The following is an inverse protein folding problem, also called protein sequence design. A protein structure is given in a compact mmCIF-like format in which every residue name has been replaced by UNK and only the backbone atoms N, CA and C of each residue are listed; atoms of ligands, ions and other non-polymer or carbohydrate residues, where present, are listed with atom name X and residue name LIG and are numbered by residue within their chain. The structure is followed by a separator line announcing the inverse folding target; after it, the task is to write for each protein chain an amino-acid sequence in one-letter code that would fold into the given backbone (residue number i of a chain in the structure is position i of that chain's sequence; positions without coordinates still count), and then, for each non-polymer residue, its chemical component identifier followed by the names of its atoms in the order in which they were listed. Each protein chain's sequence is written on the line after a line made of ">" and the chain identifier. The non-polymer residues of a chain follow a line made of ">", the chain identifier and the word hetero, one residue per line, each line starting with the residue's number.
data_IF_851413832097
#
_entry.id   IF_851413832097
#
_cell.length_a   1.000
_cell.length_b   1.000
_cell.length_c   1.000
_cell.angle_alpha   90.00
_cell.angle_beta   90.00
_cell.angle_gamma   90.00
#
_symmetry.space_group_name_H-M   'P 1'
#
loop_
_entity.id
_entity.type
_entity.pdbx_description
1 polymer ?
#
# COMPACT_ATOMS: atom_id res chain seq x y z
N UNK A 1 11.21 4.50 -20.18
CA UNK A 1 11.03 4.75 -18.91
C UNK A 1 9.49 5.12 -18.56
N UNK A 2 9.05 4.26 -17.10
CA UNK A 2 8.17 4.36 -17.17
C UNK A 2 8.06 4.45 -15.31
N UNK A 3 6.43 5.22 -15.10
CA UNK A 3 6.03 5.67 -13.99
C UNK A 3 4.36 5.37 -13.79
N UNK A 4 4.87 4.28 -12.56
CA UNK A 4 3.47 3.37 -12.41
C UNK A 4 2.79 4.62 -11.12
N UNK A 5 1.23 4.85 -10.63
CA UNK A 5 1.23 5.16 -9.89
C UNK A 5 0.23 4.33 -9.05
N UNK A 6 0.01 3.81 -7.86
CA UNK A 6 -0.93 2.81 -7.33
C UNK A 6 -0.86 3.55 -6.32
N UNK A 7 -2.58 3.08 -5.71
CA UNK A 7 -3.28 3.64 -4.36
C UNK A 7 -3.26 1.77 -3.66
N UNK A 8 -3.36 1.67 -2.40
CA UNK A 8 -3.86 0.68 -1.77
C UNK A 8 -4.82 1.38 -0.93
N UNK A 9 -6.18 0.24 -0.68
CA UNK A 9 -7.23 1.27 -0.06
C UNK A 9 -8.15 -0.45 0.71
N UNK A 10 -8.58 -0.25 1.73
CA UNK A 10 -9.70 -1.44 2.11
C UNK A 10 -10.87 -1.38 1.54
N UNK A 11 -11.58 -2.13 1.35
CA UNK A 11 -13.11 -2.33 1.06
C UNK A 11 -13.56 -3.41 1.79
N UNK A 12 -14.93 -2.85 3.10
CA UNK A 12 -15.23 -1.10 3.10
C UNK A 12 -14.45 -0.89 3.42
N UNK A 13 -14.14 0.61 3.33
CA UNK A 13 -13.13 1.37 3.72
C UNK A 13 -12.67 1.46 5.74
N UNK A 14 -13.94 1.18 6.44
CA UNK A 14 -13.76 1.28 8.03
C UNK A 14 -13.19 -0.30 8.19
N UNK A 15 -12.99 -1.44 6.89
CA UNK A 15 -13.30 -2.90 7.66
C UNK A 15 -12.00 -3.25 8.74
N UNK A 16 -10.64 -3.14 8.16
CA UNK A 16 -9.57 -3.45 9.22
C UNK A 16 -9.78 -2.34 10.66
N UNK A 17 -10.24 -1.37 10.49
CA UNK A 17 -10.73 -0.54 11.82
C UNK A 17 -12.04 -0.66 12.85
N UNK A 18 -12.56 -1.85 12.16
CA UNK A 18 -14.05 -2.17 12.82
C UNK A 18 -13.43 -2.88 13.72
N UNK A 19 -12.43 -3.86 13.76
CA UNK A 19 -11.92 -4.43 14.65
C UNK A 19 -11.16 -3.90 15.86
N UNK A 20 -10.23 -2.98 15.83
CA UNK A 20 -9.86 -2.08 16.31
C UNK A 20 -11.24 -0.94 17.98
N UNK A 21 -12.13 -0.73 17.05
CA UNK A 21 -13.26 -0.35 17.59
C UNK A 21 -13.78 -1.09 18.48
N UNK A 22 -14.30 -2.40 17.95
CA UNK A 22 -14.42 -3.52 18.77
C UNK A 22 -13.82 -3.88 20.12
N UNK A 23 -12.49 -4.24 19.63
CA UNK A 23 -11.79 -4.77 21.09
C UNK A 23 -11.12 -3.67 21.40
N UNK A 24 -10.24 -2.80 21.03
CA UNK A 24 -9.44 -1.85 22.23
C UNK A 24 -10.73 -0.45 22.75
N UNK A 25 -11.14 0.27 21.73
CA UNK A 25 -12.21 0.97 21.52
C UNK A 25 -13.39 1.27 22.88
N UNK A 26 -13.88 -0.21 22.52
CA UNK A 26 -15.08 -0.11 23.53
C UNK A 26 -14.92 -0.90 24.59
N UNK A 27 -13.58 -1.15 25.45
CA UNK A 27 -12.99 -1.39 26.41
C UNK A 27 -12.78 -0.27 27.06
N UNK A 28 -11.98 0.62 26.57
CA UNK A 28 -11.69 2.19 26.86
C UNK A 28 -12.64 2.56 27.17
N UNK A 29 -13.85 3.18 26.24
CA UNK A 29 -15.17 3.43 26.43
C UNK A 29 -15.91 3.13 27.72
N UNK A 30 -15.95 1.69 28.09
CA UNK A 30 -16.46 1.15 28.95
C UNK A 30 -15.61 1.98 30.41
N UNK A 31 -14.21 1.69 30.75
CA UNK A 31 -13.13 2.36 31.51
C UNK A 31 -13.87 3.53 31.96
N UNK A 32 -13.89 4.88 30.44
CA UNK A 32 -13.57 5.77 30.52
C UNK A 32 -15.32 6.41 31.40
N UNK A 33 -16.41 5.82 30.91
CA UNK A 33 -17.69 5.68 31.33
C UNK A 33 -17.75 5.34 32.99
N UNK A 34 -16.97 4.48 33.94
CA UNK A 34 -16.77 3.95 34.95
C UNK A 34 -16.41 5.45 35.56
N UNK A 35 -15.22 6.07 34.96
CA UNK A 35 -14.62 7.26 35.94
C UNK A 35 -15.67 8.47 35.41
N UNK A 36 -16.67 8.30 35.08
CA UNK A 36 -17.46 9.59 34.61
C UNK A 36 -17.00 10.65 33.60
N UNK A 37 -16.06 10.13 32.50
CA UNK A 37 -15.15 11.03 31.74
C UNK A 37 -16.03 10.97 30.19
N UNK A 38 -16.39 12.03 29.52
CA UNK A 38 -16.92 12.09 28.10
C UNK A 38 -15.83 11.47 27.51
N UNK A 39 -16.80 10.22 26.73
CA UNK A 39 -16.18 9.08 25.78
C UNK A 39 -16.05 10.21 24.43
N UNK A 40 -14.94 10.32 23.61
CA UNK A 40 -14.82 10.92 22.60
C UNK A 40 -15.43 9.93 21.56
N UNK A 41 -16.67 10.31 20.04
CA UNK A 41 -16.53 9.15 19.40
C UNK A 41 -15.59 8.98 18.96
N UNK A 42 -15.83 7.14 18.21
CA UNK A 42 -14.76 6.35 16.85
C UNK A 42 -14.40 6.94 15.56
N UNK A 43 -13.81 7.69 14.95
CA UNK A 43 -14.02 8.29 13.84
C UNK A 43 -14.10 7.15 12.54
N UNK A 44 -14.34 7.82 11.72
CA UNK A 44 -14.79 7.06 10.43
C UNK A 44 -13.70 7.59 9.70
N UNK A 45 -13.32 6.90 8.95
CA UNK A 45 -11.81 7.79 7.85
C UNK A 45 -12.93 8.39 6.71
N UNK A 46 -12.35 9.33 6.08
CA UNK A 46 -12.54 10.37 5.18
C UNK A 46 -12.62 9.25 3.91
N UNK A 47 -13.71 9.67 3.07
CA UNK A 47 -14.20 8.71 2.23
C UNK A 47 -13.71 8.76 1.15
N UNK A 48 -12.40 9.40 1.01
CA UNK A 48 -11.16 8.94 -0.04
C UNK A 48 -10.04 8.40 0.75
N UNK A 49 -10.02 7.64 1.71
CA UNK A 49 -9.24 7.01 2.66
C UNK A 49 -8.20 5.84 1.71
N UNK A 50 -6.80 5.79 1.79
CA UNK A 50 -5.94 4.93 1.33
C UNK A 50 -5.14 4.82 1.96
N UNK A 51 -5.25 3.86 2.15
CA UNK A 51 -3.72 3.21 3.05
C UNK A 51 -2.19 3.78 2.46
N UNK A 52 -2.39 3.33 1.96
CA UNK A 52 -0.37 3.60 0.77
C UNK A 52 -0.80 4.62 -0.53
N UNK A 53 -0.05 4.79 -1.13
CA UNK A 53 0.31 5.33 -2.28
C UNK A 53 1.30 4.97 -2.95
N UNK A 54 1.24 4.31 -4.10
CA UNK A 54 3.21 4.12 -4.34
C UNK A 54 3.19 4.63 -5.27
N UNK A 55 4.42 5.37 -5.46
CA UNK A 55 4.79 6.06 -7.36
C UNK A 55 6.11 4.92 -7.11
N UNK A 56 6.29 4.18 -8.67
CA UNK A 56 7.49 3.53 -8.77
C UNK A 56 7.67 4.21 -10.43
N UNK A 57 9.01 4.45 -10.22
CA UNK A 57 9.84 5.19 -11.29
C UNK A 57 10.70 4.22 -12.44
N UNK A 58 11.17 3.41 -13.02
CA UNK A 58 12.12 2.95 -13.77
C UNK A 58 12.94 3.06 -14.74
N UNK A 59 13.94 2.87 -15.23
CA UNK A 59 14.49 3.24 -16.61
C UNK A 59 14.94 1.65 -17.30
N UNK A 60 14.40 0.67 -16.37
CA UNK A 60 15.03 -0.95 -16.54
C UNK A 60 16.29 -1.46 -15.87
N UNK A 61 17.22 -0.11 -15.27
CA UNK A 61 18.22 -0.32 -14.64
C UNK A 61 18.35 0.26 -13.63
N UNK A 62 17.70 1.76 -13.07
CA UNK A 62 17.67 1.99 -12.32
C UNK A 62 16.11 1.96 -11.74
N UNK A 63 15.71 2.01 -10.24
CA UNK A 63 14.27 1.79 -9.86
C UNK A 63 14.57 2.62 -8.55
N UNK A 64 13.47 3.53 -8.54
CA UNK A 64 12.58 4.34 -7.48
C UNK A 64 11.34 3.64 -7.08
N UNK A 65 10.92 3.20 -5.86
CA UNK A 65 9.47 3.07 -5.20
C UNK A 65 9.47 3.99 -3.82
N UNK A 66 8.45 4.93 -3.79
CA UNK A 66 8.13 6.16 -3.24
C UNK A 66 6.56 5.40 -2.21
N UNK A 67 6.77 5.53 -1.19
CA UNK A 67 5.22 5.22 -0.97
C UNK A 67 4.69 5.98 0.22
N UNK A 68 3.69 6.38 -0.19
CA UNK A 68 3.17 7.48 1.15
C UNK A 68 1.97 6.95 1.55
N UNK A 69 2.37 7.21 2.99
CA UNK A 69 0.90 6.79 4.01
C UNK A 69 0.29 8.16 4.03
N UNK A 70 -0.76 8.35 3.00
CA UNK A 70 -1.51 9.79 3.77
C UNK A 70 -2.39 9.72 4.80
N UNK A 71 -2.54 8.93 5.69
CA UNK A 71 -3.09 9.09 6.86
C UNK A 71 -2.56 8.23 7.88
N UNK A 72 -2.23 9.04 9.44
CA UNK A 72 -1.93 8.27 10.31
C UNK A 72 -2.70 7.30 11.22
N UNK A 73 -3.10 6.50 12.41
CA UNK A 73 -3.91 6.25 12.99
C UNK A 73 -3.52 6.60 14.56
N UNK A 74 -3.75 7.56 14.84
CA UNK A 74 -3.01 8.19 16.16
C UNK A 74 -3.74 7.40 17.75
N UNK A 75 -3.33 6.81 18.41
CA UNK A 75 -3.41 6.13 19.77
C UNK A 75 -3.16 6.66 20.76
N UNK A 76 -2.16 7.48 20.82
CA UNK A 76 -1.75 8.24 21.94
C UNK A 76 -2.56 8.50 23.19
N UNK A 77 -3.77 8.94 22.61
CA UNK A 77 -4.47 9.33 23.82
C UNK A 77 -5.91 8.35 23.78
N UNK A 78 -5.68 7.05 23.21
CA UNK A 78 -6.74 6.21 23.60
C UNK A 78 -6.76 5.61 25.12
N UNK A 79 -7.01 6.39 26.02
CA UNK A 79 -6.85 6.19 27.16
C UNK A 79 -8.17 6.40 27.99
N UNK A 80 -8.56 5.86 29.36
CA UNK A 80 -10.29 5.95 29.97
C UNK A 80 -10.01 7.72 30.23
N UNK A 81 -9.27 8.35 30.65
CA UNK A 81 -8.51 9.28 31.41
C UNK A 81 -8.87 10.65 29.92
N UNK A 82 -8.78 10.08 29.03
CA UNK A 82 -8.24 11.07 27.91
C UNK A 82 -10.00 11.30 27.10
N UNK A 83 -10.72 10.67 27.64
CA UNK A 83 -12.01 10.20 27.07
C UNK A 83 -11.79 9.09 25.83
N UNK A 84 -10.67 8.25 25.54
CA UNK A 84 -10.48 7.35 24.32
C UNK A 84 -10.40 8.29 23.09
N UNK A 85 -9.36 8.89 23.55
CA UNK A 85 -9.61 10.00 21.71
C UNK A 85 -8.29 8.68 20.93
N UNK A 86 -9.34 8.54 19.93
CA UNK A 86 -8.52 7.99 18.49
C UNK A 86 -8.48 8.88 17.79
N UNK A 87 -8.04 9.42 16.73
CA UNK A 87 -7.47 10.20 15.10
C UNK A 87 -7.04 9.32 14.11
N UNK A 88 -8.03 9.25 13.40
CA UNK A 88 -7.45 9.38 11.62
C UNK A 88 -7.24 10.83 11.11
N UNK A 89 -5.59 11.09 11.09
CA UNK A 89 -4.77 12.59 11.05
C UNK A 89 -4.03 12.24 9.66
N UNK A 90 -4.16 13.48 8.80
CA UNK A 90 -3.11 13.60 7.91
C UNK A 90 -1.72 13.19 7.94
N UNK A 91 -1.34 12.00 7.49
CA UNK A 91 0.66 11.82 7.66
C UNK A 91 1.07 12.39 6.19
N UNK A 92 2.50 12.75 6.44
CA UNK A 92 3.36 12.94 5.47
C UNK A 92 4.62 11.73 5.81
N UNK A 93 4.33 11.02 6.23
CA UNK A 93 5.15 9.78 6.51
C UNK A 93 5.34 9.28 4.73
N UNK A 94 7.05 8.70 4.77
CA UNK A 94 6.73 8.29 3.54
C UNK A 94 8.15 7.17 3.36
N UNK A 95 8.37 6.37 2.97
CA UNK A 95 9.63 5.43 2.22
C UNK A 95 9.33 5.44 1.10
N UNK A 96 10.98 5.55 0.49
CA UNK A 96 11.42 5.39 -0.49
C UNK A 96 12.93 4.30 -0.38
N UNK A 97 12.51 3.52 -1.63
CA UNK A 97 13.62 2.82 -2.06
C UNK A 97 14.29 2.73 -3.13
N UNK A 98 15.77 3.49 -3.49
CA UNK A 98 16.09 3.72 -4.72
C UNK A 98 16.91 2.72 -4.46
N UNK A 99 17.14 1.95 -6.28
CA UNK A 99 18.03 1.41 -7.11
C UNK A 99 19.11 2.36 -7.96
N UNK A 100 20.14 2.19 -7.40
CA UNK A 100 20.95 3.04 -8.43
C UNK A 100 22.09 2.49 -8.39
N UNK A 101 22.71 1.74 -9.67
CA UNK A 101 24.10 1.65 -10.31
C UNK A 101 24.08 0.03 -9.74
N UNK A 102 23.08 -0.55 -9.41
CA UNK A 102 23.07 -1.87 -8.84
C UNK A 102 22.92 -2.00 -7.30
N UNK A 103 23.24 -0.70 -6.46
CA UNK A 103 22.98 -0.06 -4.93
C UNK A 103 21.63 0.21 -4.74
N UNK A 104 21.13 -0.67 -3.65
CA UNK A 104 19.75 0.08 -2.81
C UNK A 104 20.14 0.39 -1.70
N UNK A 105 19.67 1.77 -1.80
CA UNK A 105 19.53 2.66 -0.41
C UNK A 105 18.08 2.98 -0.30
N UNK A 106 17.79 3.08 1.88
CA UNK A 106 15.87 3.29 1.29
C UNK A 106 16.19 4.71 2.40
N UNK A 107 15.51 5.61 1.96
CA UNK A 107 15.11 6.91 2.55
C UNK A 107 13.62 6.96 2.91
N UNK A 108 13.43 7.29 4.35
CA UNK A 108 12.13 7.41 5.14
C UNK A 108 12.26 7.98 5.82
N UNK A 109 10.92 9.32 5.91
CA UNK A 109 10.56 10.08 6.95
C UNK A 109 9.58 9.79 7.85
N UNK A 110 9.55 9.53 8.90
CA UNK A 110 8.80 9.21 10.08
C UNK A 110 7.38 10.33 10.12
N UNK A 111 6.42 9.61 10.76
CA UNK A 111 5.32 10.80 11.01
C UNK A 111 5.82 11.89 11.94
N UNK A 112 6.48 11.68 12.81
CA UNK A 112 7.27 13.14 13.35
C UNK A 112 7.86 14.31 12.29
N UNK A 113 7.71 13.95 11.17
CA UNK A 113 8.81 14.63 9.75
C UNK A 113 10.25 14.03 9.98
N UNK A 114 11.15 13.29 10.70
CA UNK A 114 12.30 12.87 10.79
C UNK A 114 13.13 11.89 9.65
N UNK A 115 14.06 12.46 9.14
CA UNK A 115 14.59 11.64 8.01
C UNK A 115 15.62 10.54 8.16
N UNK A 116 15.14 9.62 7.93
CA UNK A 116 16.57 8.44 7.92
C UNK A 116 17.03 7.73 6.83
N UNK A 117 18.41 7.79 6.27
CA UNK A 117 18.81 6.83 5.14
C UNK A 117 19.60 5.41 6.00
N UNK A 118 19.55 4.87 5.33
CA UNK A 118 19.91 3.53 5.57
C UNK A 118 19.98 2.32 4.04
N UNK A 119 21.58 2.00 4.09
CA UNK A 119 21.78 1.39 3.31
C UNK A 119 20.53 -0.13 3.26
N UNK A 120 20.42 0.14 2.06
CA UNK A 120 19.27 -0.65 1.99
C UNK A 120 19.07 -2.37 1.26
N UNK A 121 18.49 -3.51 2.07
CA UNK A 121 18.22 -4.71 1.45
C UNK A 121 17.06 -4.33 0.23
N UNK A 122 17.14 -5.13 -0.79
CA UNK A 122 15.85 -5.10 -1.25
C UNK A 122 14.50 -5.77 -0.84
N UNK A 123 13.75 -4.69 -0.58
CA UNK A 123 12.64 -4.99 -0.34
C UNK A 123 11.62 -5.66 -0.90
N UNK A 124 11.48 -6.84 -1.34
CA UNK A 124 10.82 -7.76 -2.36
C UNK A 124 9.43 -7.14 -2.08
N UNK A 125 8.98 -6.31 -3.17
CA UNK A 125 7.21 -5.79 -3.01
C UNK A 125 6.26 -6.96 -3.03
N UNK A 126 5.82 -6.95 -1.96
CA UNK A 126 5.25 -8.44 -1.54
C UNK A 126 4.12 -9.06 -2.55
N UNK A 127 4.11 -8.76 -3.76
CA UNK A 127 3.40 -9.67 -4.38
C UNK A 127 4.16 -9.31 -5.73
N UNK A 128 5.01 -10.25 -6.02
CA UNK A 128 5.82 -10.12 -7.69
C UNK A 128 4.86 -11.27 -8.40
N UNK A 129 4.63 -11.49 -9.47
CA UNK A 129 4.66 -12.32 -10.13
C UNK A 129 5.72 -13.11 -11.00
N UNK A 130 6.07 -14.33 -10.96
CA UNK A 130 7.08 -14.60 -11.45
C UNK A 130 7.01 -14.87 -12.75
N UNK A 131 8.10 -14.31 -13.75
CA UNK A 131 8.10 -14.07 -15.21
C UNK A 131 7.71 -15.19 -15.94
N UNK A 132 7.87 -16.53 -15.49
CA UNK A 132 7.58 -17.84 -16.03
C UNK A 132 6.24 -18.12 -16.07
N UNK A 133 5.35 -17.21 -15.15
CA UNK A 133 3.98 -17.50 -14.64
C UNK A 133 2.90 -16.70 -15.64
N UNK A 134 3.71 -15.80 -16.76
CA UNK A 134 2.45 -14.99 -17.28
C UNK A 134 1.93 -15.24 -18.41
N UNK A 135 2.61 -16.51 -19.01
CA UNK A 135 1.74 -17.27 -19.93
C UNK A 135 0.27 -18.02 -18.98
N UNK A 136 -0.05 -17.89 -18.13
CA UNK A 136 -1.02 -17.97 -17.26
C UNK A 136 -2.16 -16.71 -17.36
N UNK A 137 -1.69 -15.33 -16.89
CA UNK A 137 -2.47 -14.18 -17.37
C UNK A 137 -2.89 -13.99 -18.56
N UNK A 138 -4.44 -14.28 -18.85
CA UNK A 138 -4.62 -14.42 -20.05
C UNK A 138 -6.20 -13.76 -19.90
N UNK A 139 -6.98 -13.53 -18.54
CA UNK A 139 -7.97 -12.34 -18.74
C UNK A 139 -7.36 -11.36 -18.91
N UNK A 140 -8.47 -10.02 -19.89
CA UNK A 140 -8.23 -9.45 -19.95
C UNK A 140 -9.31 -7.88 -18.78
N UNK A 141 -8.52 -6.89 -18.42
CA UNK A 141 -9.17 -6.13 -17.81
C UNK A 141 -8.36 -4.60 -17.70
N UNK A 142 -9.01 -3.62 -17.06
CA UNK A 142 -8.75 -2.53 -17.87
C UNK A 142 -9.21 -1.62 -15.93
N UNK A 143 -8.29 -1.20 -15.69
CA UNK A 143 -8.75 -0.14 -14.48
C UNK A 143 -7.80 1.55 -14.89
N UNK A 144 -9.11 2.48 -14.41
CA UNK A 144 -8.22 3.70 -14.37
C UNK A 144 -7.66 4.50 -15.90
N UNK A 145 -7.83 3.35 -16.95
CA UNK A 145 -7.28 3.24 -18.42
C UNK A 145 -6.03 2.63 -18.43
N UNK A 146 -6.04 2.00 -17.41
CA UNK A 146 -4.54 1.07 -17.67
C UNK A 146 -5.21 -0.58 -18.25
N UNK A 147 -4.92 -0.89 -18.76
CA UNK A 147 -4.80 -2.43 -19.44
C UNK A 147 -4.08 -3.06 -19.00
N UNK A 148 -4.39 -3.97 -18.53
CA UNK A 148 -4.28 -5.79 -17.52
C UNK A 148 -4.40 -6.99 -17.99
N UNK A 149 -3.48 -7.44 -17.59
CA UNK A 149 -3.56 -9.42 -17.94
C UNK A 149 -3.88 -9.37 -16.39
N UNK A 150 -5.03 -10.52 -15.85
CA UNK A 150 -5.06 -11.09 -14.58
C UNK A 150 -5.05 -12.79 -14.87
N UNK A 151 -5.06 -13.23 -13.81
CA UNK A 151 -4.86 -14.39 -13.27
C UNK A 151 -6.43 -14.69 -13.56
N UNK A 152 -7.00 -16.40 -14.32
CA UNK A 152 -8.14 -16.69 -14.34
C UNK A 152 -8.86 -17.13 -13.02
N UNK A 153 -9.87 -16.77 -12.67
CA UNK A 153 -10.34 -17.19 -11.46
C UNK A 153 -10.21 -18.20 -10.97
N UNK A 154 -10.41 -19.46 -12.26
CA UNK A 154 -9.83 -21.18 -11.85
C UNK A 154 -8.45 -21.29 -11.48
N UNK A 155 -7.20 -19.86 -11.55
CA UNK A 155 -6.16 -20.25 -11.11
C UNK A 155 -5.97 -20.68 -9.79
N UNK A 156 -5.19 -21.71 -9.16
CA UNK A 156 -5.04 -22.36 -8.15
C UNK A 156 -4.41 -21.19 -7.21
N UNK A 157 -4.14 -20.21 -7.42
CA UNK A 157 -3.24 -18.63 -6.26
C UNK A 157 -4.39 -18.56 -6.14
N UNK A 158 -5.57 -18.03 -6.96
CA UNK A 158 -7.09 -17.30 -7.28
C UNK A 158 -7.89 -18.12 -5.93
N UNK A 159 -7.95 -19.50 -6.54
CA UNK A 159 -9.24 -20.30 -5.54
C UNK A 159 -8.98 -20.82 -4.16
N UNK A 160 -7.65 -20.61 -3.80
CA UNK A 160 -6.68 -21.13 -2.32
C UNK A 160 -6.73 -20.51 -1.57
N UNK A 161 -5.92 -19.31 -2.08
CA UNK A 161 -5.30 -18.37 -0.96
C UNK A 161 -5.70 -16.92 -0.83
N UNK A 162 -7.13 -16.93 -0.65
CA UNK A 162 -7.83 -15.44 -0.14
C UNK A 162 -7.62 -14.36 -1.44
N UNK A 163 -6.83 -14.44 -2.05
CA UNK A 163 -6.61 -13.79 -3.49
C UNK A 163 -7.95 -13.83 -4.43
N UNK A 164 -8.48 -12.73 -4.71
CA UNK A 164 -9.78 -12.72 -5.50
C UNK A 164 -9.74 -12.07 -6.48
N UNK A 165 -8.00 -11.73 -7.47
CA UNK A 165 -8.05 -10.71 -8.34
C UNK A 165 -6.15 -10.66 -8.21
N UNK A 166 -5.62 -10.95 -9.47
CA UNK A 166 -4.41 -10.52 -9.39
C UNK A 166 -3.74 -10.00 -10.55
N UNK A 167 -3.42 -9.14 -11.35
CA UNK A 167 -3.18 -8.56 -12.48
C UNK A 167 -2.04 -7.87 -12.70
N UNK A 168 -1.49 -7.95 -13.63
CA UNK A 168 0.27 -7.58 -14.48
C UNK A 168 -0.72 -6.52 -15.30
N UNK A 169 0.40 -6.03 -16.18
CA UNK A 169 0.41 -4.78 -17.43
C UNK A 169 0.52 -5.74 -18.07
N UNK A 170 -1.05 -5.72 -18.90
CA UNK A 170 -1.44 -6.11 -20.25
C UNK A 170 -0.77 -5.81 -21.69
N UNK A 171 0.37 -5.23 -21.57
CA UNK A 171 1.26 -5.02 -22.29
C UNK A 171 2.17 -6.36 -22.72
N UNK A 172 3.29 -6.52 -24.12
CA UNK A 172 4.06 -7.13 -23.83
C UNK A 172 5.24 -7.41 -23.27
N UNK A 173 5.89 -6.21 -22.57
CA UNK A 173 7.05 -5.28 -21.77
C UNK A 173 6.25 -5.33 -20.51
N UNK A 174 5.83 -6.40 -19.76
CA UNK A 174 4.88 -6.02 -18.24
C UNK A 174 6.36 -5.56 -17.22
N UNK A 175 6.15 -4.56 -16.80
CA UNK A 175 6.75 -3.78 -15.85
C UNK A 175 7.61 -4.47 -14.47
N UNK A 176 8.48 -4.67 -14.87
CA UNK A 176 9.45 -5.19 -13.76
C UNK A 176 10.08 -5.31 -12.42
N UNK A 177 9.56 -5.80 -11.54
CA UNK A 177 10.83 -5.13 -9.95
C UNK A 177 12.33 -5.26 -10.40
N UNK A 178 13.09 -4.83 -9.15
CA UNK A 178 14.47 -5.35 -9.26
C UNK A 178 14.75 -6.69 -9.59
N UNK A 179 13.97 -7.39 -9.43
CA UNK A 179 14.21 -9.05 -9.29
C UNK A 179 13.93 -9.82 -10.37
N UNK A 180 13.79 -9.02 -11.21
CA UNK A 180 13.43 -9.06 -13.17
C UNK A 180 11.56 -10.12 -12.84
N UNK A 181 11.16 -9.87 -11.70
CA UNK A 181 9.63 -10.46 -11.64
C UNK A 181 8.75 -9.73 -12.33
N UNK A 182 7.81 -9.84 -13.14
CA UNK A 182 6.42 -8.81 -13.35
C UNK A 182 6.03 -7.99 -12.18
N UNK A 183 5.42 -6.90 -12.16
CA UNK A 183 4.97 -6.25 -10.86
C UNK A 183 3.58 -6.50 -11.40
N UNK A 184 2.98 -6.63 -9.94
CA UNK A 184 1.13 -6.50 -9.93
C UNK A 184 0.63 -5.07 -9.85
N UNK A 185 0.40 -4.83 -11.05
CA UNK A 185 -0.61 -3.22 -11.05
C UNK A 185 -1.85 -3.58 -10.16
N UNK A 186 -3.05 -4.74 -10.21
CA UNK A 186 -3.85 -4.73 -9.58
C UNK A 186 -4.04 -6.21 -9.17
N UNK A 187 -4.04 -5.93 -7.60
CA UNK A 187 -4.80 -7.33 -6.67
C UNK A 187 -5.99 -6.61 -5.93
N UNK A 188 -7.14 -7.50 -5.83
CA UNK A 188 -7.69 -8.33 -4.36
C UNK A 188 -7.60 -8.97 -3.73
N UNK A 189 -7.48 -8.98 -2.65
CA UNK A 189 -6.76 -9.73 -1.80
C UNK A 189 -7.43 -9.52 0.03
N UNK A 190 -8.39 -10.71 0.29
CA UNK A 190 -8.54 -10.86 1.63
C UNK A 190 -7.38 -11.26 2.81
N UNK A 191 -7.16 -10.33 3.44
CA UNK A 191 -5.99 -10.51 4.23
C UNK A 191 -6.08 -11.37 4.96
N UNK A 192 -4.82 -11.97 5.35
CA UNK A 192 -4.86 -13.77 6.04
C UNK A 192 -5.22 -13.24 8.06
N UNK A 193 -6.42 -13.91 8.34
CA UNK A 193 -6.66 -14.04 9.52
C UNK A 193 -7.46 -12.64 9.64
N UNK A 194 -8.35 -12.44 8.31
CA UNK A 194 -9.29 -11.37 8.95
C UNK A 194 -10.68 -12.24 9.12
N UNK A 195 -10.90 -11.55 10.86
CA UNK A 195 -12.18 -12.05 11.34
C UNK A 195 -13.15 -12.10 10.78
N UNK A 196 -13.84 -13.47 10.56
CA UNK A 196 -15.39 -13.31 9.68
C UNK A 196 -16.63 -12.24 9.96
N UNK A 197 -16.14 -12.08 11.40
CA UNK A 197 -17.33 -9.83 11.71
C UNK A 197 -16.81 -9.18 11.27
N UNK A 198 -15.86 -8.97 10.68
CA UNK A 198 -15.81 -7.66 10.43
C UNK A 198 -15.11 -7.82 8.82
N UNK A 199 -15.26 -8.67 8.03
CA UNK A 199 -14.88 -8.99 6.38
C UNK A 199 -14.22 -7.52 5.60
N UNK A 200 -13.16 -7.55 5.27
CA UNK A 200 -13.00 -6.54 4.30
C UNK A 200 -11.48 -7.32 3.67
N UNK A 201 -11.79 -6.47 1.98
CA UNK A 201 -10.65 -7.03 1.48
C UNK A 201 -9.40 -5.83 1.29
N UNK A 202 -8.39 -6.02 0.60
CA UNK A 202 -7.34 -5.30 0.20
C UNK A 202 -7.52 -5.12 -1.23
N UNK A 203 -7.61 -3.91 -1.83
CA UNK A 203 -7.57 -3.62 -3.18
C UNK A 203 -6.21 -2.97 -3.16
N UNK A 204 -5.41 -3.10 -4.13
CA UNK A 204 -4.45 -2.75 -5.06
C UNK A 204 -4.56 -2.80 -6.39
N UNK A 205 -4.47 -0.90 -6.73
CA UNK A 205 -4.98 -0.59 -8.07
C UNK A 205 -4.11 0.60 -8.66
N UNK A 206 -3.83 0.69 -9.93
CA UNK A 206 -3.21 1.29 -10.61
C UNK A 206 -4.28 2.74 -10.92
N UNK A 207 -3.51 3.97 -10.28
CA UNK A 207 -3.92 5.49 -10.36
C UNK A 207 -3.64 5.80 -12.00
N UNK A 208 -2.34 5.54 -12.29
CA UNK A 208 -1.83 5.93 -13.73
C UNK A 208 -0.69 5.23 -14.32
N UNK A 209 -0.60 4.74 -15.08
CA UNK A 209 0.82 4.10 -15.91
C UNK A 209 1.13 4.67 -17.41
N UNK A 210 2.21 5.63 -17.18
CA UNK A 210 2.91 6.24 -18.24
C UNK A 210 4.33 5.69 -18.80
N UNK A 211 4.40 5.88 -19.94
CA UNK A 211 6.02 5.78 -20.64
C UNK A 211 6.56 7.64 -20.95
N UNK A 212 7.87 6.98 -20.12
CA UNK A 212 8.20 8.57 -19.55
C UNK A 212 8.94 8.92 -20.76
N UNK A 213 9.52 9.72 -21.57
CA UNK A 213 10.38 10.21 -23.07
C UNK A 213 11.86 10.24 -22.40
N UNK A 214 11.96 11.01 -20.91
CA UNK A 214 12.80 11.33 -20.34
C UNK A 214 12.77 11.19 -18.67
N UNK A 215 13.66 10.66 -17.86
CA UNK A 215 13.70 11.28 -16.34
C UNK A 215 14.85 11.87 -16.18
N UNK A 216 14.67 12.58 -15.31
CA UNK A 216 16.01 12.96 -14.41
C UNK A 216 16.89 12.03 -13.48
N UNK A 217 18.28 12.14 -13.70
CA UNK A 217 18.52 10.99 -12.94
C UNK A 217 19.14 11.00 -11.95
N UNK A 218 18.58 12.27 -11.16
CA UNK A 218 18.22 12.98 -9.73
C UNK A 218 17.26 12.08 -9.21
N UNK A 219 16.48 11.77 -9.74
CA UNK A 219 15.17 10.74 -9.16
C UNK A 219 15.73 9.72 -8.26
N UNK A 220 16.68 9.02 -8.99
CA UNK A 220 17.58 7.80 -8.42
C UNK A 220 18.83 8.39 -7.69
N UNK A 221 18.95 9.72 -6.68
CA UNK A 221 19.92 9.74 -5.87
C UNK A 221 19.54 9.68 -4.55
N UNK A 222 19.39 9.40 -3.43
CA UNK A 222 18.82 9.55 -2.32
C UNK A 222 19.03 11.08 -1.84
N UNK A 223 20.04 11.99 -1.72
CA UNK A 223 19.83 13.02 -1.76
C UNK A 223 19.05 14.06 -2.27
N UNK A 224 18.15 13.58 -3.46
CA UNK A 224 17.01 14.14 -3.52
C UNK A 224 15.71 14.35 -2.71
N UNK A 225 15.65 13.56 -1.68
CA UNK A 225 14.55 13.07 -0.56
C UNK A 225 14.97 13.50 0.67
N UNK A 226 16.05 13.68 1.28
CA UNK A 226 16.48 13.95 2.41
C UNK A 226 16.30 15.10 2.71
N UNK A 227 15.52 16.25 2.07
CA UNK A 227 16.22 18.09 2.31
C UNK A 227 14.57 18.59 2.72
#
# INVERSE_FOLDING_TARGET
>A
MRELVQVERPDPIDGPRMMIRETAYNLCALAAQSLNVPVKPFPKAPGDYVSERTTIITDGSNYVRKIEHPYNENTDKMSPETGCEYRIEPSNQVDIAILNGGKMTTVSRDANGKWRTEDGVAAGGSLAAKKEDLSSYSDSFAVNGVKLRCLPASSGLISANETQALCVDGSDQALSTTDGNAMVLYSRIKPLGNDPRFPYVVIKEPLSLKQLDKVDGKIFDPATYTK
#
